data_IF_018454812008
#
_entry.id   IF_018454812008
#
_cell.length_a   1.000
_cell.length_b   1.000
_cell.length_c   1.000
_cell.angle_alpha   90.00
_cell.angle_beta   90.00
_cell.angle_gamma   90.00
#
_symmetry.space_group_name_H-M   'P 1'
#
loop_
_entity.id
_entity.type
_entity.pdbx_description
1 polymer ?
#
# COMPACT_ATOMS: atom_id res chain seq x y z
N UNK A 1 -8.46 7.18 19.57
CA UNK A 1 -8.82 6.23 18.13
C UNK A 1 -9.66 6.88 17.33
N UNK A 2 -9.93 6.76 15.79
CA UNK A 2 -10.75 7.05 15.30
C UNK A 2 -12.20 6.12 14.72
N UNK A 3 -12.93 6.43 14.80
CA UNK A 3 -14.27 6.36 14.47
C UNK A 3 -15.24 6.46 12.92
N UNK A 4 -15.43 4.91 12.62
CA UNK A 4 -15.47 5.27 10.72
C UNK A 4 -17.43 5.35 10.74
N UNK A 5 -18.36 6.00 11.01
CA UNK A 5 -19.76 5.41 10.07
C UNK A 5 -20.24 5.41 9.12
N UNK A 6 -20.37 4.19 8.25
CA UNK A 6 -21.00 4.04 6.85
C UNK A 6 -22.24 4.06 7.18
N UNK A 7 -22.65 4.79 6.36
CA UNK A 7 -24.27 5.15 6.38
C UNK A 7 -24.70 4.45 4.55
N UNK A 8 -26.31 4.02 4.37
CA UNK A 8 -26.56 3.68 3.28
C UNK A 8 -25.87 2.24 2.93
N UNK A 9 -25.94 1.45 3.79
CA UNK A 9 -25.27 0.20 3.31
C UNK A 9 -26.10 -0.82 2.63
N UNK A 10 -26.04 -1.09 1.66
CA UNK A 10 -27.36 -2.01 0.72
C UNK A 10 -27.88 -3.58 1.40
N UNK A 11 -28.89 -3.67 2.15
CA UNK A 11 -28.83 -5.29 2.68
C UNK A 11 -27.77 -6.25 2.50
N UNK A 12 -28.04 -6.57 1.50
CA UNK A 12 -27.25 -7.96 0.93
C UNK A 12 -25.91 -7.51 1.00
N UNK A 13 -25.32 -6.72 1.01
CA UNK A 13 -24.13 -6.37 1.34
C UNK A 13 -23.89 -6.59 2.71
N UNK A 14 -24.92 -6.30 3.89
CA UNK A 14 -24.81 -6.40 4.83
C UNK A 14 -25.02 -7.74 5.53
N UNK A 15 -25.91 -8.48 4.95
CA UNK A 15 -25.99 -9.63 5.11
C UNK A 15 -24.71 -10.64 4.87
N UNK A 16 -24.19 -10.06 3.76
CA UNK A 16 -22.99 -10.72 3.72
C UNK A 16 -21.69 -11.11 4.09
N UNK A 17 -21.38 -9.83 5.06
CA UNK A 17 -20.76 -9.20 5.88
C UNK A 17 -20.82 -10.03 6.87
N UNK A 18 -22.08 -9.90 7.51
CA UNK A 18 -22.60 -10.46 8.86
C UNK A 18 -22.07 -12.18 8.53
N UNK A 19 -22.91 -12.47 7.82
CA UNK A 19 -22.49 -14.16 7.71
C UNK A 19 -20.75 -14.35 7.68
N UNK A 20 -20.25 -13.87 7.27
CA UNK A 20 -18.29 -13.49 7.10
C UNK A 20 -17.90 -13.56 8.75
N UNK A 21 -18.31 -12.62 9.11
CA UNK A 21 -17.93 -12.12 10.73
C UNK A 21 -18.66 -13.40 11.28
N UNK A 22 -19.45 -14.02 10.98
CA UNK A 22 -20.47 -15.00 12.15
C UNK A 22 -19.08 -16.10 11.96
N UNK A 23 -18.69 -16.65 10.67
CA UNK A 23 -18.28 -17.87 10.25
C UNK A 23 -16.43 -17.42 10.77
N UNK A 24 -15.94 -16.16 10.68
CA UNK A 24 -15.14 -16.14 11.30
C UNK A 24 -15.18 -15.83 12.99
N UNK A 25 -16.01 -15.65 14.07
CA UNK A 25 -16.18 -15.73 15.05
C UNK A 25 -16.36 -14.62 16.13
N UNK A 26 -16.30 -13.50 14.71
CA UNK A 26 -15.75 -12.02 15.66
C UNK A 26 -17.13 -11.50 15.18
N UNK A 27 -17.16 -10.22 15.97
CA UNK A 27 -18.31 -9.31 16.06
C UNK A 27 -17.96 -8.74 14.27
N UNK A 28 -19.33 -8.31 14.08
CA UNK A 28 -19.11 -7.02 12.52
C UNK A 28 -17.95 -5.99 12.97
N UNK A 29 -18.16 -5.40 14.14
CA UNK A 29 -17.58 -4.12 13.97
C UNK A 29 -15.64 -4.98 14.24
N UNK A 30 -15.58 -5.95 14.70
CA UNK A 30 -14.58 -6.19 14.83
C UNK A 30 -13.65 -6.37 13.54
N UNK A 31 -14.40 -7.81 12.60
CA UNK A 31 -14.27 -7.81 10.98
C UNK A 31 -14.27 -7.19 10.47
N UNK A 32 -15.14 -5.90 10.59
CA UNK A 32 -14.88 -5.22 9.83
C UNK A 32 -13.79 -3.83 9.68
N UNK A 33 -13.38 -3.61 10.84
CA UNK A 33 -12.24 -2.89 11.50
C UNK A 33 -10.80 -4.03 11.03
N UNK A 34 -10.82 -4.77 10.84
CA UNK A 34 -9.73 -6.01 10.20
C UNK A 34 -9.36 -5.64 8.54
N UNK A 35 -10.88 -5.80 8.03
CA UNK A 35 -10.82 -5.07 6.51
C UNK A 35 -10.19 -3.91 6.57
N UNK A 36 -10.68 -3.09 6.87
CA UNK A 36 -10.28 -1.28 6.97
C UNK A 36 -8.98 -1.10 7.14
N UNK A 37 -8.12 -2.08 8.30
CA UNK A 37 -6.93 -1.99 8.45
C UNK A 37 -5.98 -2.43 7.33
N UNK A 38 -6.80 -3.77 6.63
CA UNK A 38 -6.26 -4.40 5.73
C UNK A 38 -6.11 -3.56 4.24
N UNK A 39 -7.34 -3.01 4.45
CA UNK A 39 -6.94 -1.94 3.38
C UNK A 39 -6.10 -1.00 3.50
N UNK A 40 -6.03 -0.48 4.90
CA UNK A 40 -5.05 0.77 4.56
C UNK A 40 -3.53 0.22 4.68
N UNK A 41 -3.43 -1.31 5.16
CA UNK A 41 -1.88 -1.38 4.58
C UNK A 41 -1.63 -1.68 2.92
N UNK A 42 -2.56 -1.79 1.75
CA UNK A 42 -2.01 -1.42 0.82
C UNK A 42 -1.65 -0.84 0.14
N UNK A 43 -1.12 -0.14 -0.01
CA UNK A 43 -0.38 0.94 -0.54
C UNK A 43 -0.77 0.77 -2.37
N UNK A 44 -1.55 1.99 -2.71
CA UNK A 44 -1.71 1.77 -4.78
C UNK A 44 -0.45 2.04 -5.18
N UNK A 45 -0.75 1.66 -6.37
CA UNK A 45 0.96 1.94 -7.52
C UNK A 45 0.97 3.10 -7.06
N UNK A 46 0.19 4.46 -7.15
CA UNK A 46 0.41 5.92 -6.93
C UNK A 46 1.11 5.95 -5.86
N UNK A 47 1.00 5.69 -4.77
CA UNK A 47 1.75 6.06 -3.13
C UNK A 47 3.08 5.28 -3.51
N UNK A 48 3.45 3.90 -4.09
CA UNK A 48 4.75 3.25 -4.04
C UNK A 48 5.15 4.15 -5.37
N UNK A 49 4.37 4.79 -6.51
CA UNK A 49 5.68 5.86 -7.45
C UNK A 49 6.20 6.97 -6.62
N UNK A 50 5.08 7.61 -5.85
CA UNK A 50 5.33 8.79 -4.80
C UNK A 50 6.36 8.75 -3.92
N UNK A 51 6.31 7.54 -3.24
CA UNK A 51 7.56 6.77 -2.41
C UNK A 51 8.78 6.38 -3.28
N UNK A 52 8.74 6.17 -4.39
CA UNK A 52 10.34 5.76 -4.84
C UNK A 52 10.56 7.49 -5.33
N UNK A 53 9.93 7.75 -6.06
CA UNK A 53 10.21 9.40 -6.51
C UNK A 53 11.08 10.29 -5.44
N UNK A 54 10.38 10.04 -3.93
CA UNK A 54 10.93 10.83 -2.93
C UNK A 54 12.25 10.41 -2.52
N UNK A 55 12.16 8.60 -2.53
CA UNK A 55 13.61 8.13 -2.23
C UNK A 55 14.52 8.88 -2.96
N UNK A 56 14.92 8.53 -4.40
CA UNK A 56 15.41 9.06 -5.55
C UNK A 56 15.71 10.55 -5.28
N UNK A 57 14.86 11.45 -5.37
CA UNK A 57 15.26 12.43 -4.79
C UNK A 57 16.39 12.84 -3.39
N UNK A 58 15.49 12.39 -2.58
CA UNK A 58 16.93 12.46 -1.38
C UNK A 58 18.07 11.61 -1.30
N UNK A 59 18.07 10.48 -1.76
CA UNK A 59 19.73 9.46 -1.89
C UNK A 59 20.58 10.23 -3.35
N UNK A 60 20.07 10.74 -4.25
CA UNK A 60 20.77 11.22 -5.74
C UNK A 60 21.13 9.74 -6.35
N UNK A 61 21.80 9.49 -7.48
CA UNK A 61 21.91 8.70 -7.75
C UNK A 61 23.39 8.24 -7.49
N UNK A 62 23.84 6.99 -6.62
CA UNK A 62 24.84 6.60 -6.48
C UNK A 62 26.04 5.99 -7.24
N UNK A 63 25.85 6.67 -9.03
CA UNK A 63 26.65 6.63 -9.62
C UNK A 63 26.82 8.50 -10.30
N UNK A 64 28.28 7.85 -10.23
CA UNK A 64 28.60 9.54 -10.47
C UNK A 64 29.31 9.31 -11.99
N UNK A 65 29.55 10.36 -12.66
CA UNK A 65 29.90 10.56 -14.15
C UNK A 65 31.14 10.18 -14.13
N UNK A 66 32.31 10.02 -13.54
CA UNK A 66 33.62 9.33 -13.17
C UNK A 66 33.10 7.69 -13.41
N UNK A 67 32.54 7.38 -12.44
CA UNK A 67 32.24 5.89 -12.38
C UNK A 67 31.59 5.40 -14.06
N UNK A 68 30.75 6.05 -14.66
CA UNK A 68 30.51 5.81 -15.67
C UNK A 68 31.11 5.80 -17.06
N UNK A 69 32.48 7.29 -17.26
CA UNK A 69 33.73 7.36 -18.09
C UNK A 69 34.59 6.01 -17.55
N UNK A 70 34.83 5.63 -16.34
CA UNK A 70 35.65 4.32 -15.99
C UNK A 70 35.14 2.86 -16.65
N UNK A 71 34.08 3.14 -16.45
CA UNK A 71 33.34 1.66 -16.74
C UNK A 71 33.23 1.38 -18.97
N UNK A 72 33.03 2.64 -19.49
CA UNK A 72 33.09 3.40 -20.93
C UNK A 72 35.09 3.12 -21.28
N UNK A 73 35.16 2.97 -20.29
CA UNK A 73 36.93 2.98 -20.73
C UNK A 73 37.71 1.62 -20.38
N UNK A 74 36.86 1.12 -19.80
CA UNK A 74 37.37 -0.48 -19.44
C UNK A 74 36.16 -1.23 -20.71
N UNK A 75 35.68 -1.32 -21.42
CA UNK A 75 34.67 -1.92 -22.11
C UNK A 75 35.55 -1.55 -23.39
N UNK A 76 36.60 -0.26 -23.68
CA UNK A 76 37.41 -0.19 -25.19
C UNK A 76 38.81 -1.16 -25.06
N UNK A 77 38.81 -1.63 -24.01
CA UNK A 77 39.94 -2.48 -23.69
C UNK A 77 39.79 -3.97 -24.00
#
# INVERSE_FOLDING_TARGET
MATIQIRDIPDEAYETIRLRARAAGQSIQAYMRDQVVMLAKQRTKREVLDALEAVLAKEGTPVTLDDIVADLDADRR
#
